data_IF_122313837324
#
_entry.id   IF_122313837324
#
_cell.length_a   1.000
_cell.length_b   1.000
_cell.length_c   1.000
_cell.angle_alpha   90.00
_cell.angle_beta   90.00
_cell.angle_gamma   90.00
#
_symmetry.space_group_name_H-M   'P 1'
#
loop_
_entity.id
_entity.type
_entity.pdbx_description
1 polymer ?
#
# COMPACT_ATOMS: atom_id res chain seq x y z
N UNK A 1 -34.08 2.40 -12.22
CA UNK A 1 -32.38 2.18 -12.59
C UNK A 1 -31.22 1.96 -11.47
N UNK A 2 -31.50 3.11 -9.90
CA UNK A 2 -30.48 2.27 -9.14
C UNK A 2 -30.76 1.39 -8.72
N UNK A 3 -31.58 0.51 -8.24
CA UNK A 3 -31.71 -0.66 -7.77
C UNK A 3 -30.74 -1.66 -8.41
N UNK A 4 -30.37 -1.63 -9.60
CA UNK A 4 -29.41 -2.64 -9.93
C UNK A 4 -28.34 -2.61 -10.01
N UNK A 5 -27.80 -1.17 -10.23
CA UNK A 5 -26.34 -0.77 -9.74
C UNK A 5 -25.77 -1.00 -8.35
N UNK A 6 -26.64 -0.78 -7.10
CA UNK A 6 -26.71 -0.85 -6.04
C UNK A 6 -25.95 -2.64 -5.67
N UNK A 7 -26.84 -3.52 -6.40
CA UNK A 7 -27.08 -5.07 -6.46
C UNK A 7 -25.19 -5.07 -6.83
N UNK A 8 -25.16 -5.10 -8.16
CA UNK A 8 -23.84 -5.30 -8.64
C UNK A 8 -22.65 -4.38 -7.74
N UNK A 9 -22.56 -3.29 -7.39
CA UNK A 9 -21.79 -3.57 -6.27
C UNK A 9 -21.31 -3.55 -5.52
N UNK A 10 -22.29 -4.33 -4.72
CA UNK A 10 -22.50 -4.93 -3.46
C UNK A 10 -21.92 -6.66 -3.57
N UNK A 11 -22.50 -7.15 -4.75
CA UNK A 11 -21.98 -8.29 -5.05
C UNK A 11 -20.23 -8.26 -5.72
N UNK A 12 -19.90 -7.00 -6.66
CA UNK A 12 -18.46 -7.27 -6.55
C UNK A 12 -17.55 -6.79 -5.25
N UNK A 13 -17.92 -5.90 -4.28
CA UNK A 13 -16.92 -5.66 -3.13
C UNK A 13 -17.70 -6.74 -2.43
N UNK A 14 -18.66 -7.58 -2.00
CA UNK A 14 -18.40 -9.37 -1.96
C UNK A 14 -17.30 -10.38 -2.53
N UNK A 15 -17.30 -10.03 -3.61
CA UNK A 15 -16.02 -10.96 -4.13
C UNK A 15 -14.81 -10.66 -3.94
N UNK A 16 -14.57 -9.05 -3.64
CA UNK A 16 -13.29 -8.72 -3.48
C UNK A 16 -12.86 -9.01 -1.87
N UNK A 17 -14.11 -9.36 -0.89
CA UNK A 17 -14.04 -9.08 0.38
C UNK A 17 -12.98 -10.97 0.57
N UNK A 18 -13.47 -11.14 -0.29
CA UNK A 18 -13.57 -12.97 -0.35
C UNK A 18 -11.89 -13.40 -1.16
N UNK A 19 -11.55 -12.24 -1.82
CA UNK A 19 -10.06 -12.80 -2.40
C UNK A 19 -8.91 -11.68 -1.25
N UNK A 20 -7.84 -12.79 -1.22
CA UNK A 20 -6.78 -11.77 -0.67
C UNK A 20 -5.64 -11.49 -1.78
N UNK A 21 -5.96 -9.59 -1.50
CA UNK A 21 -4.94 -9.32 -2.59
C UNK A 21 -4.07 -8.33 -1.92
N UNK A 22 -2.85 -8.57 -2.69
CA UNK A 22 -1.11 -7.29 -1.99
C UNK A 22 -1.04 -6.27 -3.11
N UNK A 23 -1.20 -5.16 -2.88
CA UNK A 23 -1.16 -4.16 -4.03
C UNK A 23 0.16 -3.11 -3.62
N UNK A 24 1.40 -3.40 -4.38
CA UNK A 24 2.84 -3.20 -3.44
C UNK A 24 3.46 -2.21 -5.29
N UNK A 25 4.30 -1.68 -4.98
CA UNK A 25 5.03 -0.33 -5.52
C UNK A 25 5.09 0.49 -4.90
N UNK A 26 5.82 1.67 -6.01
CA UNK A 26 6.19 3.25 -6.14
C UNK A 26 4.80 3.58 -6.64
N UNK A 27 3.95 4.37 -5.46
CA UNK A 27 2.49 5.03 -5.56
C UNK A 27 2.84 6.39 -5.86
N UNK A 28 4.05 6.41 -5.40
CA UNK A 28 4.28 8.01 -5.78
C UNK A 28 4.06 9.68 -4.94
N UNK A 29 3.05 8.97 -4.04
CA UNK A 29 2.44 10.27 -3.28
C UNK A 29 3.71 10.95 -2.52
N UNK A 30 3.29 11.72 -2.13
CA UNK A 30 4.33 12.68 -1.15
C UNK A 30 4.04 13.30 -0.24
N UNK A 31 4.63 14.08 0.41
CA UNK A 31 4.30 14.73 1.43
C UNK A 31 3.56 16.14 1.10
N UNK A 32 2.45 16.58 2.14
CA UNK A 32 1.83 18.09 1.29
C UNK A 32 3.01 19.11 2.26
N UNK A 33 2.60 20.16 1.03
CA UNK A 33 3.60 21.76 1.43
C UNK A 33 4.10 21.13 2.45
N UNK A 34 5.46 20.45 1.68
CA UNK A 34 7.00 20.68 3.03
C UNK A 34 7.56 21.91 3.23
N UNK A 35 7.05 22.40 4.48
CA UNK A 35 7.82 23.44 5.02
C UNK A 35 9.08 23.32 5.69
N UNK A 36 9.95 24.45 6.35
CA UNK A 36 11.03 24.22 7.39
C UNK A 36 10.48 22.88 8.83
N UNK A 37 9.33 22.97 8.71
CA UNK A 37 9.05 22.30 9.86
C UNK A 37 9.36 20.91 9.73
N UNK A 38 9.04 20.32 8.15
CA UNK A 38 9.52 18.95 7.44
C UNK A 38 10.96 18.43 7.71
N UNK A 39 11.84 19.66 7.85
CA UNK A 39 12.86 19.49 7.94
C UNK A 39 13.61 19.39 9.29
N UNK A 40 13.00 19.70 10.42
CA UNK A 40 13.11 19.69 11.80
C UNK A 40 12.43 18.25 11.87
N UNK A 41 11.16 17.90 11.79
CA UNK A 41 10.82 16.12 11.84
C UNK A 41 11.33 15.60 10.69
N UNK A 42 12.86 15.58 10.24
CA UNK A 42 13.22 14.38 9.44
C UNK A 42 14.31 14.32 10.44
N UNK A 43 15.05 15.76 10.56
CA UNK A 43 16.26 15.44 11.63
C UNK A 43 15.75 14.58 12.91
N UNK A 44 14.87 14.95 13.36
CA UNK A 44 14.38 14.10 15.00
C UNK A 44 13.46 12.77 14.08
N UNK A 45 13.70 12.51 13.18
CA UNK A 45 13.06 11.42 13.16
C UNK A 45 11.87 10.62 13.82
N UNK A 46 11.37 11.86 13.31
CA UNK A 46 9.77 12.04 14.19
C UNK A 46 8.82 11.12 12.72
N UNK A 47 8.91 10.10 12.26
CA UNK A 47 8.30 9.41 10.92
C UNK A 47 6.75 9.39 11.19
N UNK A 48 6.13 9.54 12.48
CA UNK A 48 4.78 9.76 12.54
C UNK A 48 4.01 10.72 12.30
N UNK A 49 5.11 12.41 13.16
CA UNK A 49 4.31 13.20 12.42
C UNK A 49 4.70 13.80 11.34
N UNK A 50 5.26 13.11 10.83
CA UNK A 50 5.69 13.59 8.85
C UNK A 50 4.72 12.58 8.34
N UNK A 51 4.20 11.14 8.70
CA UNK A 51 3.27 10.51 8.20
C UNK A 51 2.03 10.87 8.17
N UNK A 52 1.43 12.12 9.19
CA UNK A 52 0.31 12.89 9.15
C UNK A 52 0.02 13.86 7.74
N UNK A 53 1.30 14.14 7.40
CA UNK A 53 1.44 14.43 6.07
C UNK A 53 1.39 13.91 4.84
N UNK A 54 1.59 12.79 4.77
CA UNK A 54 1.55 11.60 3.82
C UNK A 54 0.30 12.05 2.99
N UNK A 55 0.10 12.43 1.68
CA UNK A 55 -1.08 12.48 1.22
C UNK A 55 -1.61 11.20 0.96
N UNK A 56 -1.13 9.63 0.88
CA UNK A 56 -1.77 8.81 0.16
C UNK A 56 -2.51 8.11 1.97
N UNK A 57 -2.11 8.48 2.83
CA UNK A 57 -2.60 8.67 4.29
C UNK A 57 -3.71 9.19 4.24
N UNK A 58 -3.82 10.80 3.51
CA UNK A 58 -4.96 11.69 3.44
C UNK A 58 -5.62 11.69 2.79
N UNK A 59 -5.68 10.93 1.65
CA UNK A 59 -6.44 10.76 0.57
C UNK A 59 -7.34 9.15 0.68
N UNK A 60 -6.71 8.77 2.05
CA UNK A 60 -7.60 7.54 1.85
C UNK A 60 -8.41 7.27 3.56
N UNK A 61 -7.92 8.19 4.43
CA UNK A 61 -8.46 8.66 5.11
C UNK A 61 -10.08 9.42 5.02
N UNK A 62 -9.80 10.62 3.46
CA UNK A 62 -11.34 10.76 3.08
C UNK A 62 -11.76 10.16 2.65
N UNK A 63 -11.28 9.17 2.05
CA UNK A 63 -12.22 7.34 1.58
C UNK A 63 -12.11 7.97 0.06
N UNK A 64 -11.33 8.72 -0.92
CA UNK A 64 -11.04 9.11 -1.96
C UNK A 64 -10.49 8.20 -2.90
N UNK A 65 -9.19 7.23 -2.09
CA UNK A 65 -8.25 6.49 -2.96
C UNK A 65 -8.58 4.99 -1.93
N UNK A 66 -8.16 3.78 -2.77
CA UNK A 66 -8.22 2.67 -1.49
C UNK A 66 -8.53 1.95 -0.55
N UNK A 67 -10.31 2.79 -1.22
CA UNK A 67 -11.09 2.29 -0.06
C UNK A 67 -11.32 1.14 0.51
N UNK A 68 -11.06 0.65 1.83
CA UNK A 68 -11.04 -0.71 2.40
C UNK A 68 -9.90 -1.71 2.17
N UNK A 69 -8.93 -0.78 1.57
CA UNK A 69 -7.35 -1.42 1.75
C UNK A 69 -7.22 -1.00 3.18
N UNK A 70 -5.83 -2.38 3.50
CA UNK A 70 -5.12 -1.87 4.84
C UNK A 70 -3.82 -1.13 4.73
N UNK A 71 -3.18 -0.66 5.22
CA UNK A 71 -1.61 -0.75 5.41
C UNK A 71 -0.95 -0.71 6.84
N UNK A 72 0.38 -1.38 6.60
CA UNK A 72 0.84 -1.50 8.23
C UNK A 72 1.23 -0.14 8.49
N UNK A 73 1.69 -0.29 10.16
CA UNK A 73 2.66 0.90 10.70
C UNK A 73 3.86 1.37 9.74
N UNK A 74 4.15 2.01 9.54
CA UNK A 74 5.19 2.14 8.63
C UNK A 74 5.72 3.13 10.09
N UNK A 75 7.16 2.27 10.60
CA UNK A 75 7.90 2.75 11.40
C UNK A 75 9.67 2.53 11.11
N UNK A 76 9.77 3.68 9.61
CA UNK A 76 11.25 3.34 9.01
C UNK A 76 11.12 4.58 8.06
N UNK A 77 12.19 5.09 7.96
CA UNK A 77 11.95 6.31 7.19
C UNK A 77 11.97 6.23 5.85
N UNK A 78 11.34 7.96 5.47
CA UNK A 78 10.84 8.07 3.85
C UNK A 78 11.79 7.18 3.14
N UNK A 79 11.77 6.32 1.68
CA UNK A 79 12.49 5.52 1.17
C UNK A 79 12.66 6.22 -0.09
N UNK A 80 12.20 7.59 -0.15
CA UNK A 80 13.00 8.42 -1.32
C UNK A 80 12.89 9.76 -0.94
N UNK A 81 13.62 10.87 -1.58
CA UNK A 81 14.64 10.76 -2.69
C UNK A 81 16.00 10.74 -2.46
N UNK A 82 17.13 9.66 -1.98
CA UNK A 82 18.47 9.72 -1.41
C UNK A 82 19.62 10.09 -2.66
N UNK A 83 20.83 10.57 -2.10
CA UNK A 83 21.59 10.57 -3.10
C UNK A 83 22.14 9.31 -3.69
N UNK A 84 22.65 9.20 -5.12
CA UNK A 84 23.16 8.13 -5.44
C UNK A 84 24.61 7.47 -4.35
N UNK A 85 24.62 6.45 -4.30
CA UNK A 85 25.33 5.71 -3.09
C UNK A 85 25.69 6.47 -1.73
N UNK A 86 24.61 6.87 -0.97
CA UNK A 86 24.35 7.31 0.02
C UNK A 86 23.32 7.11 0.66
N UNK A 87 23.32 7.31 1.94
CA UNK A 87 21.52 7.30 2.73
C UNK A 87 21.47 8.94 2.91
N UNK A 88 22.36 10.26 2.38
CA UNK A 88 21.96 10.96 2.49
C UNK A 88 20.67 11.75 1.48
N UNK A 89 19.57 12.59 2.36
CA UNK A 89 18.22 12.47 1.06
C UNK A 89 18.57 14.03 0.25
N UNK A 90 18.49 13.74 -1.24
CA UNK A 90 18.55 14.99 -2.36
C UNK A 90 18.10 16.26 -1.42
N UNK A 91 17.48 16.06 -0.38
CA UNK A 91 16.95 17.78 0.00
C UNK A 91 18.10 18.02 1.51
N UNK A 92 18.87 17.09 1.89
CA UNK A 92 20.00 17.98 2.68
C UNK A 92 21.25 18.87 2.18
N UNK A 93 21.25 18.49 0.41
CA UNK A 93 22.12 19.23 0.09
C UNK A 93 21.76 20.32 -0.78
N UNK A 94 20.52 21.06 -0.75
CA UNK A 94 20.11 21.26 -1.21
C UNK A 94 20.65 23.20 -1.33
N UNK A 95 20.77 23.65 -2.59
CA UNK A 95 21.33 24.72 -2.28
C UNK A 95 20.57 26.28 -2.47
N UNK A 96 21.10 27.23 -2.37
CA UNK A 96 20.12 28.73 -2.58
C UNK A 96 19.50 28.69 -4.00
N UNK A 97 17.78 28.80 -4.41
CA UNK A 97 17.49 28.26 -5.51
C UNK A 97 17.15 26.67 -5.96
N UNK A 98 17.45 25.64 -5.55
CA UNK A 98 16.59 24.50 -6.00
C UNK A 98 15.64 24.01 -4.90
N UNK A 99 14.78 23.40 -6.04
CA UNK A 99 13.50 23.06 -5.05
C UNK A 99 13.49 20.96 -5.16
N UNK A 100 14.70 21.02 -4.57
CA UNK A 100 14.93 19.50 -4.30
C UNK A 100 13.26 18.74 -3.83
N UNK A 101 13.08 17.37 -4.25
CA UNK A 101 12.27 16.66 -3.85
C UNK A 101 12.63 16.01 -2.52
N UNK A 102 11.39 16.64 -1.45
CA UNK A 102 11.04 16.22 0.12
C UNK A 102 10.97 15.00 -0.12
N UNK A 103 11.86 14.10 0.64
CA UNK A 103 11.53 13.05 1.31
C UNK A 103 9.92 12.08 1.46
N UNK A 104 10.13 11.23 0.87
CA UNK A 104 8.38 10.50 0.83
C UNK A 104 8.60 9.58 1.22
N UNK A 105 7.38 8.57 1.63
CA UNK A 105 7.07 7.13 1.26
C UNK A 105 6.21 6.62 -0.14
N UNK A 106 7.13 7.19 -0.94
CA UNK A 106 6.28 6.23 -2.34
C UNK A 106 6.31 4.72 -3.08
N UNK A 107 7.42 4.03 -2.07
CA UNK A 107 7.57 2.53 -2.38
C UNK A 107 6.20 2.12 -0.98
N UNK A 108 5.44 1.53 -1.11
CA UNK A 108 4.31 0.75 -0.15
C UNK A 108 3.80 -0.48 -0.65
N UNK A 109 2.65 -0.93 0.47
CA UNK A 109 2.55 -1.88 0.57
C UNK A 109 0.94 -1.94 1.26
N UNK A 110 0.34 -2.63 1.01
CA UNK A 110 -1.41 -2.73 1.04
C UNK A 110 -2.09 -3.74 0.79
N UNK A 111 -3.08 -4.24 1.82
CA UNK A 111 -3.60 -5.11 1.01
C UNK A 111 -5.30 -5.29 1.59
N UNK A 112 -6.05 -6.27 1.08
CA UNK A 112 -7.62 -6.31 1.25
C UNK A 112 -7.75 -8.00 1.26
N UNK A 113 -8.55 -8.50 1.89
CA UNK A 113 -9.33 -9.65 2.26
C UNK A 113 -8.89 -9.98 3.52
N UNK A 114 -10.36 -11.09 4.22
CA UNK A 114 -10.13 -11.34 5.30
C UNK A 114 -9.33 -12.41 5.88
N UNK A 115 -9.13 -12.87 6.82
CA UNK A 115 -7.78 -13.82 6.76
C UNK A 115 -6.35 -13.29 6.79
N UNK A 116 -6.06 -12.12 6.28
CA UNK A 116 -4.40 -11.60 5.99
C UNK A 116 -4.40 -10.85 7.17
N UNK A 117 -3.36 -11.26 7.82
CA UNK A 117 -2.02 -10.56 9.04
C UNK A 117 -1.25 -10.14 8.74
N UNK A 118 -0.62 -8.85 8.73
CA UNK A 118 0.58 -8.30 8.18
C UNK A 118 1.43 -8.88 9.62
N UNK A 119 2.79 -8.94 9.26
CA UNK A 119 3.44 -9.68 10.79
C UNK A 119 4.65 -8.96 10.90
N UNK A 120 5.71 -7.76 9.41
CA UNK A 120 6.43 -7.13 9.71
C UNK A 120 5.92 -6.02 8.35
N UNK A 121 6.53 -4.91 8.49
CA UNK A 121 6.68 -3.73 7.43
C UNK A 121 7.88 -3.25 7.66
N UNK A 122 8.76 -2.88 6.80
CA UNK A 122 10.37 -2.66 7.01
C UNK A 122 11.15 -2.43 5.64
N UNK A 123 11.99 -1.71 5.47
CA UNK A 123 12.82 -1.34 4.37
C UNK A 123 13.99 -1.73 4.32
N UNK A 124 15.00 -1.94 3.15
CA UNK A 124 16.53 -2.17 3.18
C UNK A 124 17.31 -1.48 2.94
N UNK A 125 18.21 -1.12 3.88
CA UNK A 125 18.83 -0.08 3.21
C UNK A 125 19.97 0.00 2.07
N UNK A 126 19.32 -0.85 0.86
CA UNK A 126 20.34 -0.91 -0.30
C UNK A 126 20.61 0.81 -0.93
N UNK A 127 21.69 0.89 -1.56
CA UNK A 127 22.06 2.16 -2.25
C UNK A 127 22.06 2.61 -3.46
N UNK A 128 21.47 1.05 -4.05
CA UNK A 128 21.96 0.73 -5.91
C UNK A 128 20.90 1.47 -6.40
N UNK A 129 19.52 2.35 -5.35
CA UNK A 129 18.97 2.88 -6.38
C UNK A 129 18.83 4.43 -5.02
N UNK A 130 18.10 5.52 -6.18
CA UNK A 130 17.35 6.44 -5.32
C UNK A 130 16.28 6.15 -4.31
N UNK A 131 15.81 5.03 -4.88
CA UNK A 131 14.63 4.12 -3.53
C UNK A 131 15.64 2.92 -2.61
N UNK A 132 14.76 3.13 -1.06
CA UNK A 132 15.01 2.28 -0.52
C UNK A 132 13.75 1.09 -0.58
N UNK A 133 14.32 0.01 -0.41
CA UNK A 133 13.44 -1.34 -1.05
C UNK A 133 12.96 -1.35 0.00
N UNK A 134 11.08 -1.54 -0.01
CA UNK A 134 10.62 -1.74 0.75
C UNK A 134 10.20 -3.78 0.79
N UNK A 135 9.66 -3.88 1.91
CA UNK A 135 9.33 -5.43 2.27
C UNK A 135 8.23 -5.60 3.66
N UNK A 136 7.79 -6.73 3.41
CA UNK A 136 6.04 -7.03 4.24
C UNK A 136 6.37 -8.57 4.56
N UNK A 137 5.69 -8.93 5.34
CA UNK A 137 5.93 -10.40 5.89
C UNK A 137 4.00 -10.68 6.12
N UNK A 138 3.63 -11.42 5.62
CA UNK A 138 2.03 -11.81 5.78
C UNK A 138 1.74 -13.11 6.61
N UNK A 139 0.68 -13.03 7.73
CA UNK A 139 0.48 -14.51 7.55
C UNK A 139 -1.14 -14.63 6.82
N UNK A 140 -1.12 -15.54 6.01
CA UNK A 140 -2.76 -15.33 5.34
C UNK A 140 -3.27 -16.83 5.57
N UNK A 141 -5.02 -16.68 6.12
CA UNK A 141 -5.44 -17.59 6.45
C UNK A 141 -6.11 -18.41 4.93
N UNK A 142 -5.65 -19.77 4.62
CA UNK A 142 -6.24 -20.06 3.24
C UNK A 142 -7.25 -20.78 4.04
N UNK A 143 -8.74 -20.99 3.32
CA UNK A 143 -9.77 -21.79 3.45
C UNK A 143 -9.74 -22.85 2.93
N UNK A 144 -9.65 -24.03 3.30
CA UNK A 144 -9.93 -25.64 2.63
C UNK A 144 -10.68 -25.08 1.31
N UNK A 145 -10.51 -25.79 0.26
CA UNK A 145 -11.16 -25.95 -0.77
C UNK A 145 -11.66 -27.09 -0.46
N UNK A 146 -12.90 -27.46 -0.08
CA UNK A 146 -13.58 -28.69 -0.29
C UNK A 146 -14.20 -28.57 -1.39
N UNK A 147 -13.78 -29.39 -2.57
CA UNK A 147 -14.08 -30.00 -3.61
C UNK A 147 -15.51 -30.77 -3.47
N UNK A 148 -17.07 -30.08 -3.94
CA UNK A 148 -18.31 -30.69 -3.89
C UNK A 148 -18.24 -31.85 -3.97
N UNK A 149 -17.33 -32.39 -5.01
CA UNK A 149 -17.59 -33.40 -5.94
C UNK A 149 -16.55 -34.30 -5.67
N UNK A 150 -16.38 -34.24 -4.54
CA UNK A 150 -15.41 -35.60 -4.28
C UNK A 150 -16.34 -36.53 -3.10
N UNK A 151 -16.91 -37.43 -3.33
CA UNK A 151 -18.03 -38.34 -2.79
C UNK A 151 -17.16 -38.85 -1.32
N UNK A 152 -17.55 -38.06 -0.20
CA UNK A 152 -17.12 -38.66 1.25
C UNK A 152 -16.33 -40.48 1.44
N UNK A 153 -16.11 -41.04 0.82
CA UNK A 153 -15.55 -42.23 1.46
C UNK A 153 -14.01 -42.39 2.39
N UNK A 154 -14.03 -42.04 3.45
CA UNK A 154 -13.51 -42.21 4.71
C UNK A 154 -13.53 -42.11 6.08
N UNK A 155 -13.96 -42.72 6.71
CA UNK A 155 -13.27 -43.08 8.34
C UNK A 155 -12.67 -42.74 8.93
N UNK A 156 -12.50 -41.86 9.96
CA UNK A 156 -12.05 -41.23 11.40
C UNK A 156 -10.39 -41.84 11.39
N UNK A 157 -9.59 -41.01 11.15
CA UNK A 157 -8.41 -40.74 11.59
C UNK A 157 -7.70 -39.08 11.98
N UNK A 158 -8.51 -38.65 13.05
CA UNK A 158 -7.64 -37.31 13.23
C UNK A 158 -6.10 -37.45 13.00
N UNK A 159 -5.58 -37.02 11.76
CA UNK A 159 -4.01 -36.72 11.53
C UNK A 159 -3.85 -35.39 11.47
N UNK A 160 -3.05 -34.60 12.33
CA UNK A 160 -2.66 -32.63 12.27
C UNK A 160 -2.13 -33.15 10.59
N UNK A 161 -2.37 -33.32 9.57
CA UNK A 161 -1.48 -33.01 8.11
C UNK A 161 -1.55 -31.51 7.96
N UNK A 162 -0.09 -31.57 8.06
CA UNK A 162 0.12 -29.77 7.46
C UNK A 162 0.17 -30.24 6.23
N UNK A 163 -1.00 -29.92 5.57
CA UNK A 163 -1.36 -29.65 4.10
C UNK A 163 -0.84 -28.17 3.33
N UNK A 164 -0.05 -28.95 2.65
CA UNK A 164 0.21 -27.97 1.59
C UNK A 164 -0.74 -27.31 0.55
N UNK A 165 -1.49 -26.56 0.84
CA UNK A 165 -2.46 -25.73 0.05
C UNK A 165 -2.02 -24.98 -1.15
N UNK A 166 -1.48 -25.47 -2.44
CA UNK A 166 -1.50 -24.84 -3.30
C UNK A 166 -2.10 -23.61 -3.69
N UNK A 167 -2.13 -22.41 -3.56
CA UNK A 167 -3.14 -21.28 -4.04
C UNK A 167 -2.42 -20.25 -5.13
N UNK A 168 -3.55 -20.51 -6.27
CA UNK A 168 -3.38 -19.94 -7.77
C UNK A 168 -2.45 -18.50 -7.27
N UNK A 169 -1.64 -18.30 -7.30
CA UNK A 169 -0.73 -16.50 -6.86
C UNK A 169 -0.50 -15.78 -8.29
N UNK A 170 -2.01 -14.82 -8.45
CA UNK A 170 -1.79 -13.89 -9.73
C UNK A 170 -1.43 -13.07 -9.36
N UNK A 171 -0.34 -12.46 -9.92
CA UNK A 171 0.12 -11.19 -9.99
C UNK A 171 0.05 -10.29 -11.64
N UNK A 172 -1.16 -9.69 -11.54
CA UNK A 172 -1.65 -8.58 -12.62
C UNK A 172 -1.00 -7.25 -11.83
N UNK A 173 -0.38 -6.41 -13.23
CA UNK A 173 -0.24 -5.03 -13.34
C UNK A 173 -1.20 -4.01 -12.94
N UNK A 174 -1.71 -3.67 -11.86
CA UNK A 174 -2.66 -2.71 -11.59
C UNK A 174 -2.36 -1.08 -11.94
N UNK A 175 -2.53 -0.71 -13.43
CA UNK A 175 -2.71 0.37 -13.67
C UNK A 175 -3.73 1.28 -13.68
N UNK A 176 -3.32 1.73 -12.05
CA UNK A 176 -4.25 2.47 -11.33
C UNK A 176 -4.50 4.12 -12.16
N UNK A 177 -5.38 3.93 -12.92
CA UNK A 177 -5.47 5.19 -14.00
C UNK A 177 -6.62 5.83 -13.02
N UNK A 178 -6.10 6.87 -12.17
CA UNK A 178 -6.99 7.58 -11.64
C UNK A 178 -6.93 8.98 -12.97
N UNK A 179 -7.99 9.01 -13.04
CA UNK A 179 -8.99 9.58 -14.27
C UNK A 179 -9.24 10.56 -13.00
N UNK A 180 -8.58 11.80 -12.86
CA UNK A 180 -8.51 13.07 -12.15
C UNK A 180 -9.75 13.55 -12.79
N UNK A 181 -10.98 13.86 -12.95
CA UNK A 181 -11.92 14.75 -13.14
C UNK A 181 -11.05 16.05 -13.06
N UNK A 182 -10.82 16.90 -13.68
CA UNK A 182 -10.31 18.00 -14.05
C UNK A 182 -11.54 18.89 -13.67
N UNK A 183 -12.02 19.50 -12.31
CA UNK A 183 -12.62 20.52 -12.37
C UNK A 183 -11.93 22.09 -12.61
N UNK A 184 -11.72 22.52 -13.51
CA UNK A 184 -11.21 23.69 -14.33
C UNK A 184 -12.67 24.09 -14.37
N UNK A 185 -12.93 25.34 -13.20
CA UNK A 185 -14.30 26.34 -13.34
C UNK A 185 -13.15 27.18 -14.65
N UNK A 186 -14.06 27.57 -15.75
CA UNK A 186 -13.64 28.33 -16.59
C UNK A 186 -14.58 29.36 -15.90
N UNK A 187 -13.90 30.66 -15.11
CA UNK A 187 -14.56 31.53 -15.03
C UNK A 187 -14.18 32.66 -16.10
N UNK A 188 -14.87 33.47 -16.64
CA UNK A 188 -14.60 34.62 -18.21
C UNK A 188 -14.91 36.07 -16.60
N UNK A 189 -13.77 36.69 -17.32
CA UNK A 189 -13.61 37.89 -16.74
C UNK A 189 -12.72 38.57 -18.70
#
# INVERSE_FOLDING_TARGET
>A
MARKDRRRKATVDARLKARKIILLGDLNYRLVNSCDKTRELLEENEWEALLEKDQLRIEQRAGHVLRGWKEGKISFPPTYKYLPNSDCYAFSTAKHGDKPRTPAWCDRILWRGDGMKQISYSRYESQFSDHRPVHSLFSIKIDDYCDPLRPNTATAADSYSISSASSRVEAEEMLVITRAQSCLSATRF
#
